data_IF_136625325705
#
_entry.id   IF_136625325705
#
_cell.length_a   1.000
_cell.length_b   1.000
_cell.length_c   1.000
_cell.angle_alpha   90.00
_cell.angle_beta   90.00
_cell.angle_gamma   90.00
#
_symmetry.space_group_name_H-M   'P 1'
#
loop_
_entity.id
_entity.type
_entity.pdbx_description
1 polymer ?
#
# COMPACT_ATOMS: atom_id res chain seq x y z
N UNK A 1 37.64 -32.09 -25.67
CA UNK A 1 38.05 -30.59 -25.93
C UNK A 1 36.64 -30.37 -26.69
N UNK A 2 36.22 -30.67 -28.41
CA UNK A 2 35.23 -30.76 -28.63
C UNK A 2 34.08 -31.18 -27.59
N UNK A 3 34.09 -32.66 -27.23
CA UNK A 3 33.04 -33.44 -26.30
C UNK A 3 32.80 -32.65 -25.37
N UNK A 4 33.10 -31.62 -24.58
CA UNK A 4 33.17 -30.79 -23.45
C UNK A 4 32.03 -29.84 -23.36
N UNK A 5 32.17 -29.54 -24.90
CA UNK A 5 31.12 -27.76 -25.07
C UNK A 5 29.75 -28.95 -25.68
N UNK A 6 29.91 -29.68 -25.81
CA UNK A 6 28.70 -30.63 -26.82
C UNK A 6 27.84 -30.98 -25.45
N UNK A 7 28.47 -31.21 -24.66
CA UNK A 7 27.60 -31.68 -22.99
C UNK A 7 27.44 -30.63 -22.43
N UNK A 8 27.81 -29.49 -22.20
CA UNK A 8 27.41 -28.38 -21.80
C UNK A 8 26.08 -27.56 -22.38
N UNK A 9 26.50 -27.73 -23.55
CA UNK A 9 25.16 -27.48 -24.78
C UNK A 9 23.54 -27.77 -24.06
N UNK A 10 23.79 -28.86 -23.90
CA UNK A 10 23.00 -30.45 -24.33
C UNK A 10 22.33 -30.00 -22.47
N UNK A 11 23.16 -29.58 -21.75
CA UNK A 11 22.59 -29.38 -20.33
C UNK A 11 22.26 -28.28 -20.15
N UNK A 12 22.75 -27.05 -20.68
CA UNK A 12 21.91 -25.71 -21.02
C UNK A 12 20.39 -25.77 -21.38
N UNK A 13 20.68 -26.85 -22.34
CA UNK A 13 19.01 -26.56 -23.21
C UNK A 13 18.08 -27.65 -22.15
N UNK A 14 18.53 -28.33 -21.59
CA UNK A 14 17.59 -29.36 -20.61
C UNK A 14 17.21 -28.04 -19.62
N UNK A 15 17.78 -27.72 -18.86
CA UNK A 15 17.58 -26.70 -17.57
C UNK A 15 16.53 -25.24 -18.37
N UNK A 16 16.82 -24.93 -19.62
CA UNK A 16 15.96 -24.50 -19.86
C UNK A 16 14.47 -24.39 -20.41
N UNK A 17 14.14 -25.93 -20.49
CA UNK A 17 13.25 -26.60 -20.48
C UNK A 17 12.66 -26.82 -19.21
N UNK A 18 13.60 -27.37 -18.48
CA UNK A 18 12.69 -27.51 -16.91
C UNK A 18 12.31 -25.71 -16.48
N UNK A 19 13.00 -24.95 -16.92
CA UNK A 19 12.78 -23.26 -16.14
C UNK A 19 11.52 -23.13 -16.84
N UNK A 20 11.31 -23.60 -18.57
CA UNK A 20 9.85 -22.73 -18.87
C UNK A 20 8.66 -24.08 -18.28
N UNK A 21 9.21 -25.09 -17.83
CA UNK A 21 7.81 -25.84 -17.09
C UNK A 21 7.18 -25.07 -15.95
N UNK A 22 8.22 -24.99 -15.16
CA UNK A 22 8.50 -24.43 -13.76
C UNK A 22 7.75 -22.49 -14.16
N UNK A 23 8.16 -22.12 -14.74
CA UNK A 23 7.23 -20.60 -15.16
C UNK A 23 6.21 -20.70 -15.65
N UNK A 24 5.72 -21.75 -16.54
CA UNK A 24 4.69 -22.10 -17.02
C UNK A 24 3.46 -22.35 -16.40
N UNK A 25 4.23 -22.96 -14.59
CA UNK A 25 2.73 -23.20 -13.96
C UNK A 25 2.55 -21.58 -13.21
N UNK A 26 1.41 -21.19 -13.61
CA UNK A 26 0.42 -20.52 -13.26
C UNK A 26 0.02 -20.19 -11.70
N UNK A 27 1.04 -20.07 -11.01
CA UNK A 27 0.51 -19.74 -9.61
C UNK A 27 -0.37 -18.56 -10.23
N UNK A 28 -1.66 -18.57 -9.93
CA UNK A 28 -2.90 -18.04 -9.46
C UNK A 28 -2.22 -16.91 -8.56
N UNK A 29 -1.62 -15.04 -8.79
CA UNK A 29 -1.02 -13.98 -8.22
C UNK A 29 -2.42 -13.94 -7.19
N UNK A 30 -1.99 -14.60 -6.57
CA UNK A 30 -3.12 -14.28 -4.61
C UNK A 30 -2.79 -12.56 -4.41
N UNK A 31 -3.56 -11.79 -4.75
CA UNK A 31 -3.80 -10.70 -5.06
C UNK A 31 -3.72 -10.14 -3.39
N UNK A 32 -3.33 -9.55 -2.61
CA UNK A 32 -2.99 -8.97 -1.53
C UNK A 32 -4.51 -8.70 -1.51
N UNK A 33 -5.84 -9.19 -0.48
CA UNK A 33 -6.96 -8.73 -0.51
C UNK A 33 -6.61 -8.30 1.15
N UNK A 34 -6.36 -6.78 0.89
CA UNK A 34 -6.64 -5.56 1.80
C UNK A 34 -7.57 -5.80 2.51
N UNK A 35 -7.72 -6.22 3.78
CA UNK A 35 -8.91 -6.44 4.38
C UNK A 35 -9.59 -5.45 5.66
N UNK A 36 -10.51 -4.69 5.42
CA UNK A 36 -10.93 -3.38 6.52
C UNK A 36 -10.48 -4.09 7.84
N UNK A 37 -9.73 -3.06 8.32
CA UNK A 37 -9.61 -3.28 9.96
C UNK A 37 -11.09 -3.87 10.36
N UNK A 38 -11.21 -4.62 11.69
CA UNK A 38 -12.47 -4.95 12.47
C UNK A 38 -12.82 -3.78 12.94
N UNK A 39 -14.50 -3.51 13.15
CA UNK A 39 -15.14 -2.50 13.84
C UNK A 39 -15.02 -3.09 15.21
N UNK A 40 -14.69 -4.43 15.73
CA UNK A 40 -14.38 -5.24 16.93
C UNK A 40 -13.29 -4.22 18.04
N UNK A 41 -12.41 -3.69 17.27
CA UNK A 41 -11.13 -3.41 17.97
C UNK A 41 -11.33 -1.90 17.97
N UNK A 42 -10.59 -1.90 19.70
CA UNK A 42 -11.23 -0.42 20.06
C UNK A 42 -10.90 0.97 19.46
N UNK A 43 -11.20 1.81 18.96
CA UNK A 43 -10.78 3.02 18.42
C UNK A 43 -10.76 4.20 19.19
N UNK A 44 -9.44 5.15 18.75
CA UNK A 44 -9.17 6.35 19.16
C UNK A 44 -8.82 7.21 17.90
N UNK A 45 -9.94 8.52 17.99
CA UNK A 45 -9.67 9.71 16.88
C UNK A 45 -8.34 10.36 17.13
N UNK A 46 -8.04 10.84 16.25
CA UNK A 46 -6.65 11.78 15.89
C UNK A 46 -7.13 12.75 15.01
N UNK A 47 -7.05 13.72 15.45
CA UNK A 47 -7.60 15.05 13.97
C UNK A 47 -6.40 15.41 13.66
N UNK A 48 -6.20 15.61 12.22
CA UNK A 48 -4.79 16.76 12.11
C UNK A 48 -6.03 17.84 11.20
N UNK A 49 -5.37 19.02 11.69
CA UNK A 49 -6.15 20.14 11.22
C UNK A 49 -4.68 21.00 10.86
N UNK A 50 -5.04 22.10 9.73
CA UNK A 50 -3.95 22.95 9.59
C UNK A 50 -4.04 24.04 10.66
N UNK A 51 -2.79 24.61 10.53
CA UNK A 51 -2.32 25.99 11.67
C UNK A 51 -3.55 27.07 11.09
N UNK A 52 -3.76 27.38 9.93
CA UNK A 52 -4.31 28.58 9.51
C UNK A 52 -5.12 28.47 8.19
N UNK A 53 -6.20 28.65 8.29
CA UNK A 53 -6.99 29.13 7.01
C UNK A 53 -7.06 29.93 6.45
N UNK A 54 -6.43 30.97 6.06
CA UNK A 54 -6.16 32.32 5.51
C UNK A 54 -5.26 32.31 4.94
N UNK A 55 -5.30 32.67 3.54
CA UNK A 55 -4.06 33.17 2.45
C UNK A 55 -3.40 34.22 2.41
N UNK A 56 -2.02 34.46 2.37
CA UNK A 56 -1.25 35.53 2.28
C UNK A 56 -2.39 36.68 1.82
N UNK A 57 -3.33 36.44 0.52
CA UNK A 57 -3.78 36.84 -0.32
C UNK A 57 -5.33 37.93 0.33
N UNK A 58 -5.68 37.38 1.43
CA UNK A 58 -6.76 37.64 2.47
C UNK A 58 -7.70 36.71 2.03
N UNK A 59 -8.05 35.83 1.02
CA UNK A 59 -9.11 34.80 0.47
C UNK A 59 -9.08 33.71 1.97
N UNK A 60 -10.36 33.28 2.67
CA UNK A 60 -10.48 32.05 3.16
C UNK A 60 -10.67 31.48 2.65
N UNK A 61 -10.14 30.02 3.18
CA UNK A 61 -10.33 28.72 2.91
C UNK A 61 -11.49 28.18 2.90
N UNK A 62 -12.26 27.15 2.17
CA UNK A 62 -13.19 26.89 2.26
C UNK A 62 -12.95 25.27 3.23
N UNK A 63 -13.88 24.50 3.88
CA UNK A 63 -13.72 23.38 4.00
C UNK A 63 -14.50 22.72 2.81
N UNK A 64 -13.68 21.12 2.25
CA UNK A 64 -14.49 20.44 0.74
C UNK A 64 -14.28 19.15 1.42
N UNK A 65 -14.05 18.54 2.36
CA UNK A 65 -14.10 17.29 2.91
C UNK A 65 -13.29 16.78 3.80
N UNK A 66 -13.27 15.69 4.11
CA UNK A 66 -12.54 15.24 4.69
C UNK A 66 -12.01 13.71 4.72
N UNK A 67 -10.76 13.47 5.12
CA UNK A 67 -10.10 11.82 4.79
C UNK A 67 -10.10 11.24 6.12
N UNK A 68 -10.33 9.77 6.41
CA UNK A 68 -10.98 9.22 7.44
C UNK A 68 -10.18 7.84 7.12
N UNK A 69 -8.62 8.25 7.68
CA UNK A 69 -7.76 6.91 7.50
C UNK A 69 -7.53 5.80 8.68
N UNK A 70 -7.61 4.83 8.86
CA UNK A 70 -7.41 3.51 9.93
C UNK A 70 -5.62 3.20 9.78
N UNK A 71 -5.82 3.17 11.56
CA UNK A 71 -3.90 2.41 11.17
C UNK A 71 -4.12 1.95 12.60
N UNK A 72 -3.60 0.67 12.28
CA UNK A 72 -3.16 -0.37 13.43
C UNK A 72 -2.67 -0.40 14.71
N UNK A 73 -2.70 0.18 16.05
CA UNK A 73 -1.71 0.84 16.82
C UNK A 73 -1.20 -0.80 17.64
N UNK A 74 -0.27 -0.61 17.92
CA UNK A 74 0.35 -2.14 18.51
C UNK A 74 1.15 -1.14 20.03
N UNK A 75 0.77 -1.77 21.02
CA UNK A 75 1.03 -1.34 22.19
C UNK A 75 1.16 -2.83 22.94
N UNK A 76 2.62 -3.44 23.61
CA UNK A 76 2.67 -5.38 24.26
C UNK A 76 1.33 -5.13 24.89
N UNK A 77 0.49 -6.21 24.45
CA UNK A 77 -0.76 -6.41 25.42
C UNK A 77 -1.84 -5.83 24.42
N UNK A 78 -2.15 -4.85 24.01
CA UNK A 78 -3.13 -4.53 23.75
C UNK A 78 -3.17 -3.69 22.15
N UNK A 79 -3.77 -4.25 21.27
CA UNK A 79 -4.44 -4.08 19.34
C UNK A 79 -5.30 -2.96 19.85
N UNK A 80 -5.07 -1.58 19.29
CA UNK A 80 -6.40 -0.59 19.06
C UNK A 80 -6.14 -0.34 17.46
N UNK A 81 -7.56 0.24 17.39
CA UNK A 81 -7.16 1.03 15.98
C UNK A 81 -7.28 2.80 16.14
N UNK A 82 -6.11 3.47 15.52
CA UNK A 82 -6.17 4.74 15.29
C UNK A 82 -7.26 5.25 14.06
N UNK A 83 -7.98 6.17 13.86
CA UNK A 83 -9.08 6.95 13.16
C UNK A 83 -8.57 8.14 13.00
N UNK A 84 -7.67 8.55 11.78
CA UNK A 84 -6.96 9.85 11.43
C UNK A 84 -8.18 10.74 10.75
N UNK A 85 -8.65 11.59 11.44
CA UNK A 85 -9.54 12.52 10.85
C UNK A 85 -8.67 13.71 9.72
N UNK A 86 -8.73 14.03 8.62
CA UNK A 86 -8.22 14.99 8.10
C UNK A 86 -8.49 15.54 7.30
N UNK A 87 -9.09 17.26 7.62
CA UNK A 87 -9.74 17.86 6.88
C UNK A 87 -9.23 18.66 5.57
N UNK A 88 -10.14 18.32 4.31
CA UNK A 88 -9.13 19.21 3.70
C UNK A 88 -9.68 20.42 3.33
N UNK A 89 -8.99 21.76 2.73
CA UNK A 89 -9.87 22.92 2.63
C UNK A 89 -8.58 23.30 1.60
N UNK A 90 -9.64 24.36 0.68
CA UNK A 90 -8.82 24.68 -0.54
C UNK A 90 -9.17 26.12 -0.89
N UNK A 91 -8.54 27.59 -1.33
CA UNK A 91 -9.50 28.47 -1.61
C UNK A 91 -10.63 28.46 -2.81
N UNK A 92 -11.31 29.10 -2.66
CA UNK A 92 -12.27 29.33 -3.89
C UNK A 92 -11.50 29.64 -5.17
N UNK A 93 -12.06 29.03 -6.05
CA UNK A 93 -11.41 29.13 -7.62
C UNK A 93 -12.22 30.73 -7.28
N UNK A 94 -11.20 31.61 -7.87
CA UNK A 94 -11.84 33.30 -8.49
C UNK A 94 -12.51 32.97 -10.10
#
# INVERSE_FOLDING_TARGET
MQSDLIEVEVKLEELAVQLAHAVGETHEKRAPVRLRLPSTLPSVDIHHSLATTSCTCGCQMRHIGDDISQKLDYVPGVVNTNLHLTHFWAYPTI
#
